data_IF_462121480714
#
_entry.id   IF_462121480714
#
_cell.length_a   1.000
_cell.length_b   1.000
_cell.length_c   1.000
_cell.angle_alpha   90.00
_cell.angle_beta   90.00
_cell.angle_gamma   90.00
#
_symmetry.space_group_name_H-M   'P 1'
#
loop_
_entity.id
_entity.type
_entity.pdbx_description
1 polymer ?
#
# COMPACT_ATOMS: atom_id res chain seq x y z
N UNK A 1 18.60 -0.56 7.85
CA UNK A 1 18.47 -1.70 7.24
C UNK A 1 17.19 -2.40 7.05
N UNK A 2 17.71 -3.08 6.06
CA UNK A 2 15.56 -3.91 5.75
C UNK A 2 15.57 -4.93 7.41
N UNK A 3 14.23 -5.04 7.95
CA UNK A 3 13.91 -5.83 8.75
C UNK A 3 12.43 -7.03 7.83
N UNK A 4 13.00 -8.11 8.13
CA UNK A 4 12.60 -9.40 7.69
C UNK A 4 11.85 -9.97 9.35
N UNK A 5 10.36 -10.39 9.19
CA UNK A 5 9.52 -11.05 9.86
C UNK A 5 8.79 -12.46 9.14
N UNK A 6 9.27 -13.62 9.71
CA UNK A 6 8.53 -14.66 9.24
C UNK A 6 7.52 -15.41 10.40
N UNK A 7 6.71 -15.68 9.54
CA UNK A 7 5.71 -16.66 10.27
C UNK A 7 6.03 -17.87 9.86
N UNK A 8 5.55 -18.92 10.79
CA UNK A 8 6.29 -20.35 10.42
C UNK A 8 5.10 -21.23 10.97
N UNK A 9 4.89 -22.19 10.34
CA UNK A 9 4.01 -23.71 10.57
C UNK A 9 4.02 -24.31 12.02
N UNK A 10 3.29 -25.04 12.18
CA UNK A 10 3.21 -25.93 13.35
C UNK A 10 4.46 -27.03 12.79
N UNK A 11 4.55 -27.72 11.56
CA UNK A 11 5.69 -28.42 11.36
C UNK A 11 7.10 -27.57 11.37
N UNK A 12 6.99 -26.12 10.59
CA UNK A 12 8.50 -25.41 10.80
C UNK A 12 8.08 -24.23 9.03
N UNK A 13 7.26 -24.94 8.59
CA UNK A 13 7.25 -24.73 6.95
C UNK A 13 7.02 -22.87 7.10
N UNK A 14 7.34 -22.29 5.86
CA UNK A 14 7.30 -20.90 6.02
C UNK A 14 5.78 -21.03 5.88
N UNK A 15 5.27 -19.88 6.50
CA UNK A 15 3.45 -19.68 5.91
C UNK A 15 3.53 -18.24 5.27
N UNK A 16 4.45 -17.10 5.83
CA UNK A 16 4.18 -15.98 5.91
C UNK A 16 5.37 -14.91 5.53
N UNK A 17 6.12 -14.38 5.15
CA UNK A 17 6.91 -13.67 5.39
C UNK A 17 6.54 -12.10 4.89
N UNK A 18 7.57 -10.68 5.47
CA UNK A 18 6.87 -9.61 5.19
C UNK A 18 8.10 -8.80 5.76
N UNK A 19 8.86 -8.28 4.78
CA UNK A 19 10.10 -7.13 4.85
C UNK A 19 9.49 -5.91 5.04
N UNK A 20 10.56 -4.92 5.76
CA UNK A 20 9.99 -3.37 6.28
C UNK A 20 11.32 -2.73 5.78
N UNK A 21 11.07 -1.58 4.44
CA UNK A 21 12.18 -0.84 4.17
C UNK A 21 12.53 0.66 5.56
N UNK A 22 13.55 0.86 5.81
CA UNK A 22 13.66 1.59 6.56
C UNK A 22 13.20 3.15 5.99
N UNK A 23 12.76 4.16 6.72
CA UNK A 23 12.39 4.98 6.38
C UNK A 23 13.43 6.40 6.99
N UNK A 24 13.69 7.02 6.39
CA UNK A 24 14.61 7.97 6.92
C UNK A 24 14.21 9.71 6.71
N UNK A 25 14.51 10.93 7.85
CA UNK A 25 15.02 12.18 7.42
C UNK A 25 16.01 12.02 8.30
N UNK A 26 16.30 13.20 8.05
CA UNK A 26 18.22 13.73 7.77
C UNK A 26 19.06 12.11 8.17
N UNK A 27 19.79 11.65 7.14
CA UNK A 27 20.23 10.59 7.51
C UNK A 27 19.60 9.46 8.63
N UNK A 28 19.00 9.91 9.48
CA UNK A 28 18.34 8.87 10.30
C UNK A 28 17.02 8.17 10.21
N UNK A 29 17.08 6.84 10.36
CA UNK A 29 15.83 5.91 10.46
C UNK A 29 14.74 6.38 11.42
N UNK A 30 12.96 7.10 11.26
CA UNK A 30 12.24 7.49 11.42
C UNK A 30 11.03 6.28 11.86
N UNK A 31 11.37 5.10 10.85
CA UNK A 31 10.19 4.70 10.99
C UNK A 31 10.86 3.32 9.86
N UNK A 32 9.36 2.32 9.25
CA UNK A 32 9.18 1.53 8.36
C UNK A 32 8.25 1.41 7.17
N UNK A 33 8.71 0.90 6.34
CA UNK A 33 7.79 1.12 4.97
C UNK A 33 7.54 -0.60 4.80
N UNK A 34 6.13 -1.29 4.89
CA UNK A 34 6.70 -2.64 3.98
C UNK A 34 6.64 -2.30 2.67
N UNK A 35 7.67 -3.33 2.37
CA UNK A 35 8.29 -3.49 1.23
C UNK A 35 8.15 -4.83 0.05
N UNK A 36 7.79 -5.89 0.94
CA UNK A 36 7.28 -6.81 0.43
C UNK A 36 6.55 -7.94 1.13
N UNK A 37 5.78 -8.10 0.71
CA UNK A 37 4.68 -9.11 1.36
C UNK A 37 4.22 -10.73 0.84
N UNK A 38 4.70 -11.81 1.16
CA UNK A 38 4.51 -13.31 0.41
C UNK A 38 3.54 -14.02 1.83
N UNK A 39 2.82 -14.67 1.12
CA UNK A 39 2.14 -16.13 1.96
C UNK A 39 2.02 -17.59 1.33
N UNK A 40 1.99 -18.37 1.51
CA UNK A 40 1.52 -19.38 1.08
C UNK A 40 0.09 -19.65 0.98
N UNK A 41 -0.30 -20.41 -0.43
CA UNK A 41 -1.55 -20.30 -1.10
C UNK A 41 -2.33 -20.74 -0.07
N UNK A 42 -2.58 -21.55 0.86
CA UNK A 42 -2.84 -22.12 2.05
C UNK A 42 -3.08 -21.60 3.07
N UNK A 43 -2.13 -20.39 3.09
CA UNK A 43 -2.26 -19.66 4.69
C UNK A 43 -3.57 -19.12 4.32
N UNK A 44 -4.37 -18.67 5.46
CA UNK A 44 -4.87 -18.14 6.13
C UNK A 44 -4.97 -17.09 6.34
N UNK A 45 -6.13 -16.22 5.84
CA UNK A 45 -5.82 -14.41 5.75
C UNK A 45 -5.48 -13.71 7.03
N UNK A 46 -5.68 -14.30 7.77
CA UNK A 46 -5.06 -13.81 9.43
C UNK A 46 -3.52 -13.65 9.69
N UNK A 47 -2.96 -14.96 8.78
CA UNK A 47 -1.21 -14.87 8.83
C UNK A 47 -0.79 -13.84 8.80
N UNK A 48 -1.24 -13.10 7.41
CA UNK A 48 -0.75 -11.76 7.15
C UNK A 48 -0.74 -10.67 8.37
N UNK A 49 -2.11 -10.29 8.74
CA UNK A 49 -2.87 -9.65 9.74
C UNK A 49 -1.71 -9.41 10.94
N UNK A 50 -1.84 -10.60 11.48
CA UNK A 50 -1.15 -11.21 12.61
C UNK A 50 0.81 -11.01 12.63
N UNK A 51 0.98 -11.39 11.39
CA UNK A 51 2.23 -10.87 11.07
C UNK A 51 2.76 -9.59 11.21
N UNK A 52 1.76 -8.62 10.40
CA UNK A 52 1.89 -7.36 10.50
C UNK A 52 1.59 -6.56 11.63
N UNK A 53 0.97 -7.06 12.99
CA UNK A 53 0.52 -6.99 13.86
C UNK A 53 1.44 -7.27 14.83
N UNK A 54 2.75 -8.33 14.94
CA UNK A 54 3.56 -8.69 15.85
C UNK A 54 4.71 -7.82 14.85
N UNK A 55 4.67 -7.65 14.02
CA UNK A 55 6.01 -6.31 13.14
C UNK A 55 5.85 -5.30 13.80
N UNK A 56 4.77 -4.52 13.92
CA UNK A 56 4.24 -3.20 14.53
C UNK A 56 4.44 -3.50 16.08
N UNK A 57 3.92 -4.21 16.76
CA UNK A 57 4.36 -4.34 18.12
C UNK A 57 5.70 -4.43 18.46
N UNK A 58 6.58 -5.28 17.39
CA UNK A 58 8.11 -5.11 17.87
C UNK A 58 8.72 -3.58 17.68
N UNK A 59 8.21 -3.42 16.60
CA UNK A 59 8.98 -1.58 16.39
C UNK A 59 8.24 -0.93 17.86
N UNK A 60 7.28 -0.76 17.96
CA UNK A 60 6.82 -0.17 18.69
C UNK A 60 7.62 0.03 20.20
N UNK A 61 7.85 -1.56 20.37
CA UNK A 61 8.87 -1.69 21.99
C UNK A 61 10.39 -1.28 21.55
N UNK A 62 10.63 -1.14 20.38
CA UNK A 62 11.59 -0.70 19.63
C UNK A 62 11.74 0.87 19.89
N UNK A 63 10.75 1.56 20.05
CA UNK A 63 10.75 3.11 20.15
C UNK A 63 10.47 3.65 18.67
N UNK A 64 10.42 2.90 17.77
CA UNK A 64 9.87 3.45 16.46
C UNK A 64 7.90 3.92 16.45
N UNK A 65 8.39 5.63 15.79
CA UNK A 65 7.31 6.17 15.73
C UNK A 65 6.28 6.12 14.54
N UNK A 66 6.97 5.25 13.52
CA UNK A 66 6.05 5.10 12.48
C UNK A 66 6.21 3.81 11.36
N UNK A 67 5.42 3.41 11.07
CA UNK A 67 5.28 2.43 10.40
C UNK A 67 4.02 2.88 9.27
N UNK A 68 4.29 2.68 7.94
CA UNK A 68 3.77 2.82 7.05
C UNK A 68 3.22 1.40 6.62
N UNK A 69 1.99 0.88 6.30
CA UNK A 69 1.84 0.13 5.26
C UNK A 69 1.86 -0.18 3.42
N UNK A 70 2.23 0.97 3.31
CA UNK A 70 2.16 1.14 2.01
C UNK A 70 0.86 2.35 0.75
N UNK A 71 0.65 2.62 0.14
CA UNK A 71 -0.46 3.03 -0.76
C UNK A 71 -1.28 2.22 -0.85
N UNK A 72 -2.60 3.06 -0.77
CA UNK A 72 -4.06 2.25 -1.32
C UNK A 72 -3.99 3.13 -2.52
N UNK A 73 -3.88 2.22 -3.50
CA UNK A 73 -4.08 3.34 -4.99
C UNK A 73 -5.65 3.76 -5.03
N UNK A 74 -5.83 4.79 -5.38
CA UNK A 74 -7.28 5.52 -6.13
C UNK A 74 -8.33 5.16 -5.39
N UNK A 75 -7.96 5.33 -3.68
CA UNK A 75 -8.92 5.17 -2.50
C UNK A 75 -8.96 6.48 -2.45
N UNK A 76 -10.15 7.03 -1.72
CA UNK A 76 -10.80 8.09 -1.40
C UNK A 76 -10.28 9.19 -2.40
N UNK A 77 -10.49 9.01 -3.62
CA UNK A 77 -10.03 10.20 -4.40
C UNK A 77 -11.53 11.53 -4.31
N UNK A 78 -10.92 12.46 -3.91
CA UNK A 78 -11.64 13.83 -3.78
C UNK A 78 -10.83 15.10 -4.19
N UNK A 79 -11.65 16.01 -3.85
CA UNK A 79 -11.27 17.42 -4.56
C UNK A 79 -9.85 17.67 -3.46
N UNK A 80 -8.59 17.81 -4.35
CA UNK A 80 -7.22 18.15 -4.02
C UNK A 80 -6.96 19.51 -3.64
N UNK A 81 -7.45 20.15 -3.56
CA UNK A 81 -7.44 21.45 -3.10
C UNK A 81 -6.46 22.42 -4.13
N UNK A 82 -5.61 21.33 -5.03
CA UNK A 82 -5.20 22.21 -6.42
C UNK A 82 -5.53 22.60 -7.74
N UNK A 83 -4.98 23.64 -9.02
CA UNK A 83 -5.67 23.17 -9.88
C UNK A 83 -5.22 21.49 -10.66
N UNK A 84 -6.37 21.10 -10.86
CA UNK A 84 -7.04 19.90 -10.49
C UNK A 84 -8.17 19.70 -12.15
N UNK A 85 -7.53 18.44 -12.68
CA UNK A 85 -8.68 18.00 -13.89
C UNK A 85 -9.86 17.17 -13.06
N UNK A 86 -10.80 17.60 -13.29
CA UNK A 86 -12.23 16.85 -13.19
C UNK A 86 -12.15 15.92 -13.66
N UNK A 87 -12.15 15.98 -14.84
CA UNK A 87 -11.98 14.11 -15.88
C UNK A 87 -11.05 13.41 -15.55
N UNK A 88 -9.43 13.58 -15.15
CA UNK A 88 -9.18 12.91 -14.48
C UNK A 88 -9.51 12.28 -12.76
N UNK A 89 -9.72 12.99 -12.39
CA UNK A 89 -10.49 13.15 -10.53
C UNK A 89 -11.97 11.90 -10.92
N UNK A 90 -12.35 11.66 -11.70
CA UNK A 90 -13.53 11.29 -12.48
C UNK A 90 -13.07 10.01 -12.64
N UNK A 91 -11.95 9.81 -13.50
CA UNK A 91 -11.19 8.59 -14.17
C UNK A 91 -10.79 7.74 -12.94
N UNK A 92 -9.69 8.54 -12.04
CA UNK A 92 -9.21 7.84 -11.11
C UNK A 92 -10.65 6.87 -10.16
N UNK A 93 -11.31 7.84 -9.91
CA UNK A 93 -12.54 7.13 -8.90
C UNK A 93 -13.69 5.84 -9.83
N UNK A 94 -14.14 6.12 -10.79
CA UNK A 94 -14.27 5.04 -11.54
C UNK A 94 -13.10 3.46 -12.01
N UNK A 95 -12.44 4.10 -11.59
CA UNK A 95 -11.42 2.94 -11.77
C UNK A 95 -11.33 2.02 -10.54
N UNK A 96 -11.48 2.87 -9.52
CA UNK A 96 -11.19 2.55 -8.39
C UNK A 96 -12.36 1.51 -8.11
N UNK A 97 -13.23 2.05 -8.65
CA UNK A 97 -15.02 1.33 -8.30
C UNK A 97 -15.30 0.12 -9.30
N UNK A 98 -14.25 -0.11 -10.23
CA UNK A 98 -14.38 -0.95 -11.60
C UNK A 98 -14.29 -2.40 -10.88
N UNK A 99 -15.18 -3.20 -11.06
CA UNK A 99 -14.61 -4.50 -10.84
C UNK A 99 -13.89 -5.57 -11.76
N UNK A 100 -13.50 -4.97 -12.75
CA UNK A 100 -12.90 -5.47 -14.42
C UNK A 100 -11.38 -5.04 -13.57
N UNK A 101 -11.09 -3.78 -13.40
CA UNK A 101 -9.50 -3.50 -12.35
C UNK A 101 -9.87 -4.20 -11.53
N UNK A 102 -10.57 -4.34 -10.56
CA UNK A 102 -9.97 -5.06 -9.30
C UNK A 102 -10.13 -6.91 -9.27
N UNK A 103 -10.11 -7.24 -10.00
CA UNK A 103 -10.63 -8.39 -10.72
C UNK A 103 -9.33 -8.82 -11.82
N UNK A 104 -8.82 -8.45 -12.15
CA UNK A 104 -8.07 -8.94 -13.36
C UNK A 104 -6.99 -7.83 -12.98
N UNK A 105 -6.55 -6.69 -13.02
CA UNK A 105 -5.35 -6.21 -12.97
C UNK A 105 -5.05 -5.93 -11.47
N UNK A 106 -5.27 -5.44 -10.36
CA UNK A 106 -4.94 -4.90 -9.56
C UNK A 106 -6.02 -4.97 -8.48
N UNK A 107 -5.89 -5.55 -7.30
CA UNK A 107 -7.11 -5.76 -6.48
C UNK A 107 -7.02 -4.08 -5.22
N UNK A 108 -7.43 -3.20 -5.61
CA UNK A 108 -7.17 -1.58 -5.46
C UNK A 108 -8.61 -1.48 -3.93
N UNK A 109 -9.31 -1.85 -4.05
CA UNK A 109 -11.01 -2.51 -2.72
C UNK A 109 -9.72 -3.22 -1.73
N UNK A 110 -9.68 -4.35 -2.55
CA UNK A 110 -9.17 -5.47 -1.37
C UNK A 110 -8.06 -5.33 -0.51
N UNK A 111 -7.23 -4.02 -1.36
CA UNK A 111 -5.89 -3.90 -0.21
C UNK A 111 -6.10 -2.50 0.49
N UNK A 112 -6.93 -1.95 0.08
CA UNK A 112 -7.48 -0.55 1.06
C UNK A 112 -8.74 -1.33 2.12
N UNK A 113 -9.44 -1.99 1.85
CA UNK A 113 -10.11 -2.76 3.30
C UNK A 113 -9.01 -3.72 3.61
N UNK A 114 -8.05 -4.43 3.41
CA UNK A 114 -6.95 -4.79 4.19
C UNK A 114 -6.37 -4.24 5.38
N UNK A 115 -5.69 -2.97 4.60
CA UNK A 115 -5.12 -1.95 5.70
C UNK A 115 -6.21 -0.60 6.42
N UNK A 116 -7.28 -0.16 6.45
CA UNK A 116 -7.98 0.12 6.98
C UNK A 116 -8.38 -0.91 8.82
N UNK A 117 -8.11 -1.87 8.70
CA UNK A 117 -8.28 -2.71 9.63
C UNK A 117 -7.27 -2.36 10.84
N UNK A 118 -6.14 -1.95 9.96
CA UNK A 118 -5.43 -1.31 11.19
C UNK A 118 -5.60 0.17 11.53
N UNK A 119 -6.49 0.74 11.30
CA UNK A 119 -7.05 1.71 11.76
C UNK A 119 -5.84 3.19 11.92
N UNK A 120 -5.19 2.92 10.98
CA UNK A 120 -3.78 3.78 10.67
C UNK A 120 -4.42 5.15 10.06
N UNK A 121 -3.61 6.37 10.76
CA UNK A 121 -3.77 7.52 10.29
C UNK A 121 -3.69 7.47 8.40
N UNK A 122 -4.71 8.02 7.67
CA UNK A 122 -4.17 7.98 6.78
C UNK A 122 -3.82 9.27 5.92
N UNK A 123 -3.07 9.13 4.83
CA UNK A 123 -2.56 10.51 4.47
C UNK A 123 -2.55 10.61 2.97
N UNK A 124 -3.58 11.34 2.08
CA UNK A 124 -3.64 11.83 1.00
C UNK A 124 -2.27 12.21 -0.07
N UNK A 125 -2.01 11.20 -0.87
CA UNK A 125 -0.98 10.98 -2.23
C UNK A 125 -1.33 12.17 -3.52
N UNK A 126 -0.42 12.66 -4.02
CA UNK A 126 -1.09 13.15 -5.55
C UNK A 126 -0.18 12.88 -6.39
N UNK A 127 -0.53 12.69 -7.77
CA UNK A 127 0.29 12.76 -9.38
C UNK A 127 0.09 14.05 -9.35
N UNK A 128 1.75 14.70 -9.54
CA UNK A 128 1.75 16.08 -10.35
C UNK A 128 1.82 16.03 -11.83
N UNK A 129 1.54 16.50 -12.58
CA UNK A 129 1.78 16.50 -13.82
C UNK A 129 1.32 17.93 -14.32
N UNK A 130 2.19 18.18 -16.04
CA UNK A 130 2.37 19.63 -16.36
C UNK A 130 0.60 19.67 -17.16
N UNK A 131 0.48 20.73 -17.20
CA UNK A 131 -1.53 21.12 -17.35
C UNK A 131 -1.29 20.44 -19.01
N UNK A 132 -1.70 19.95 -19.50
CA UNK A 132 -2.23 19.38 -21.37
C UNK A 132 -1.46 18.49 -21.34
N UNK A 133 -1.31 17.89 -20.42
CA UNK A 133 0.14 16.78 -20.78
C UNK A 133 -0.50 15.67 -20.49
N UNK A 134 -1.16 15.01 -21.63
CA UNK A 134 -2.55 13.77 -21.75
C UNK A 134 -1.88 12.49 -22.09
N UNK A 135 -0.57 12.43 -22.32
CA UNK A 135 -0.01 11.72 -22.98
C UNK A 135 0.99 10.63 -21.68
N UNK A 136 1.27 11.47 -20.79
CA UNK A 136 2.36 11.28 -19.82
C UNK A 136 1.23 10.63 -19.39
N UNK A 137 0.46 11.13 -18.77
CA UNK A 137 -1.13 10.46 -17.64
C UNK A 137 -1.04 8.74 -18.35
N UNK A 138 -1.67 8.71 -19.88
CA UNK A 138 -1.85 8.05 -20.29
C UNK A 138 -0.50 6.90 -20.43
N UNK A 139 0.38 7.34 -20.10
CA UNK A 139 2.00 6.50 -20.04
C UNK A 139 1.95 6.29 -18.82
N UNK A 140 1.77 6.67 -17.72
CA UNK A 140 1.85 6.49 -16.06
C UNK A 140 0.62 5.22 -15.85
N UNK A 141 -0.59 5.56 -16.30
CA UNK A 141 -1.90 4.93 -16.18
C UNK A 141 -1.32 3.15 -16.91
N UNK A 142 -0.29 3.30 -18.17
CA UNK A 142 -0.15 1.94 -18.79
C UNK A 142 1.13 1.33 -17.80
N UNK A 143 2.23 2.37 -17.39
CA UNK A 143 2.97 1.73 -16.72
C UNK A 143 2.77 1.00 -15.22
N UNK A 144 1.87 1.86 -14.20
CA UNK A 144 0.31 0.61 -13.43
C UNK A 144 -0.07 0.08 -13.60
N UNK A 145 -0.34 -0.45 -14.89
CA UNK A 145 -1.60 -1.71 -15.39
C UNK A 145 -2.67 -1.21 -15.09
N UNK A 146 -2.97 0.10 -15.27
CA UNK A 146 -4.69 0.38 -14.85
C UNK A 146 -5.41 0.52 -16.28
N UNK A 147 -4.75 0.73 -17.48
CA UNK A 147 -4.90 0.65 -18.81
C UNK A 147 -4.48 -0.95 -19.84
#
# INVERSE_FOLDING_TARGET
DMRRFVLHGPDGDLVALLDFDPLFADGKVIGYTTAFKRKHIDASPHAEIGLTKFAVDRFREEGVSVVTLGLSPLVDVGPSGFAESEFWRNTFQRAYDSPWINRRRFNLQGQAAFKRRFHGAEEPVYIAFREGAYIEMLGLLRLVKAI
#
